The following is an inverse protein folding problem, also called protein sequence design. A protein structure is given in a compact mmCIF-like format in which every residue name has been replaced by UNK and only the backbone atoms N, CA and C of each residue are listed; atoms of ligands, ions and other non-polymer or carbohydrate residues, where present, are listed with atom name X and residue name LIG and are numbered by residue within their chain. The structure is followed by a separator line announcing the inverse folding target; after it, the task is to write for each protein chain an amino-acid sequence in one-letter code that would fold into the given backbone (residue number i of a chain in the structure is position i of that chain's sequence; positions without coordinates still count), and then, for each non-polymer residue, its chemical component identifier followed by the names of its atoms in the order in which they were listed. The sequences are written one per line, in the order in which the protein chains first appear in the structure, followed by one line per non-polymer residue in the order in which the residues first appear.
data_IF_134390383072
#
_entry.id   IF_134390383072
#
_cell.length_a   1.000
_cell.length_b   1.000
_cell.length_c   1.000
_cell.angle_alpha   90.00
_cell.angle_beta   90.00
_cell.angle_gamma   90.00
#
_symmetry.space_group_name_H-M   'P 1'
#
loop_
_entity.id
_entity.type
_entity.pdbx_description
1 polymer ?
#
# COMPACT_ATOMS: atom_id res chain seq x y z
N UNK A 1 11.08 32.97 -14.46
CA UNK A 1 11.15 30.92 -14.33
C UNK A 1 11.33 30.77 -12.94
N UNK A 2 10.11 30.24 -12.50
CA UNK A 2 10.26 29.78 -11.31
C UNK A 2 10.68 27.94 -11.22
N UNK A 3 11.53 27.93 -10.65
CA UNK A 3 12.11 26.34 -10.41
C UNK A 3 11.05 25.80 -9.59
N UNK A 4 9.81 25.26 -10.24
CA UNK A 4 8.95 24.18 -8.58
C UNK A 4 9.86 22.96 -8.74
N UNK A 5 10.62 23.19 -7.60
CA UNK A 5 11.26 22.16 -6.62
C UNK A 5 10.20 20.95 -6.58
N UNK A 6 10.33 20.01 -7.25
CA UNK A 6 9.48 19.15 -7.20
C UNK A 6 9.37 18.62 -5.51
N UNK A 7 8.76 19.09 -4.45
CA UNK A 7 9.03 18.51 -3.02
C UNK A 7 8.48 16.63 -3.42
N UNK A 8 9.66 16.43 -3.15
CA UNK A 8 9.65 14.35 -3.13
C UNK A 8 8.95 14.18 -1.68
N UNK A 9 7.72 13.73 -1.95
CA UNK A 9 7.06 13.48 -0.39
C UNK A 9 7.84 11.95 -0.30
N UNK A 10 8.26 12.45 1.21
CA UNK A 10 9.06 11.03 2.01
C UNK A 10 7.52 10.01 1.78
N UNK A 11 8.37 8.68 2.07
CA UNK A 11 7.59 7.47 1.92
C UNK A 11 7.34 7.80 3.66
N UNK A 12 5.81 7.10 3.93
CA UNK A 12 5.12 7.03 4.84
C UNK A 12 6.29 6.11 5.97
N UNK A 13 6.94 6.21 7.65
CA UNK A 13 7.54 5.67 8.13
C UNK A 13 7.17 4.09 8.29
N UNK A 14 6.42 3.68 8.34
CA UNK A 14 6.11 2.68 8.37
C UNK A 14 6.25 2.02 7.02
N UNK A 15 5.87 2.69 6.10
CA UNK A 15 6.69 1.60 4.67
C UNK A 15 8.39 1.81 5.01
N UNK A 16 9.32 2.80 4.68
CA UNK A 16 10.43 2.71 4.87
C UNK A 16 10.87 1.88 6.07
N UNK A 17 10.20 1.67 6.82
CA UNK A 17 10.70 0.56 8.15
C UNK A 17 10.60 -0.44 7.61
N UNK A 18 9.66 -0.98 6.77
CA UNK A 18 9.60 -2.45 6.91
C UNK A 18 10.13 -3.13 5.29
N UNK A 19 10.26 -1.74 4.38
CA UNK A 19 10.40 -1.53 3.07
C UNK A 19 11.29 -2.88 3.13
N UNK A 20 12.88 -3.05 4.10
CA UNK A 20 14.19 -3.63 4.24
C UNK A 20 13.88 -5.24 4.31
N UNK A 21 12.72 -5.52 4.22
CA UNK A 21 12.11 -7.04 3.99
C UNK A 21 11.64 -7.36 2.83
N UNK A 22 12.17 -6.40 1.47
CA UNK A 22 11.51 -6.54 0.38
C UNK A 22 12.66 -7.35 -0.16
N UNK A 23 12.17 -8.34 -1.07
CA UNK A 23 14.20 -8.55 -1.49
C UNK A 23 14.24 -8.27 -2.13
N UNK A 24 16.09 -8.24 -2.46
CA UNK A 24 16.42 -6.93 -3.79
C UNK A 24 15.73 -7.25 -5.10
N UNK A 25 15.75 -6.04 -6.06
CA UNK A 25 15.17 -6.15 -7.25
C UNK A 25 13.52 -6.49 -7.49
N UNK A 26 12.90 -7.06 -5.98
CA UNK A 26 11.78 -7.84 -6.52
C UNK A 26 10.44 -6.96 -6.60
N UNK A 27 9.56 -7.55 -6.94
CA UNK A 27 8.63 -6.14 -8.15
C UNK A 27 7.63 -5.91 -6.91
N UNK A 28 7.32 -5.00 -6.70
CA UNK A 28 6.58 -3.97 -6.43
C UNK A 28 5.21 -3.45 -6.65
N UNK A 29 3.98 -4.00 -5.76
CA UNK A 29 2.60 -2.97 -6.55
C UNK A 29 2.49 -1.88 -5.20
N UNK A 30 2.30 -0.47 -5.83
CA UNK A 30 1.35 0.39 -4.73
C UNK A 30 0.15 0.59 -5.08
N UNK A 31 -1.04 0.22 -4.49
CA UNK A 31 -1.78 0.30 -4.45
C UNK A 31 -2.69 1.47 -4.10
N UNK A 32 -3.78 2.02 -4.93
CA UNK A 32 -4.17 3.72 -4.33
C UNK A 32 -3.35 4.74 -4.06
N UNK A 33 -2.14 4.63 -5.21
CA UNK A 33 -0.80 5.28 -5.09
C UNK A 33 -1.01 6.81 -5.10
N UNK A 34 -1.55 7.28 -5.67
CA UNK A 34 -1.58 8.76 -5.29
C UNK A 34 -0.66 9.33 -6.72
N UNK A 35 0.09 10.72 -5.88
CA UNK A 35 1.00 10.91 -6.68
C UNK A 35 2.47 10.17 -6.32
N UNK A 36 2.22 8.89 -6.45
CA UNK A 36 3.26 7.72 -5.98
C UNK A 36 4.47 7.79 -5.59
N UNK A 37 4.29 8.62 -4.12
CA UNK A 37 5.67 8.95 -3.31
C UNK A 37 6.40 7.36 -2.93
N UNK A 38 5.82 5.84 -2.62
CA UNK A 38 6.14 5.01 -2.00
C UNK A 38 6.93 4.43 -3.93
N UNK A 39 5.50 4.71 -4.84
CA UNK A 39 5.94 4.07 -6.24
C UNK A 39 7.78 4.56 -6.24
N UNK A 40 8.01 6.08 -6.33
CA UNK A 40 9.08 6.54 -6.64
C UNK A 40 10.18 6.30 -5.83
N UNK A 41 9.72 6.20 -4.07
CA UNK A 41 11.11 5.43 -3.41
C UNK A 41 11.50 3.95 -3.61
N UNK A 42 10.52 2.94 -4.12
CA UNK A 42 10.85 1.70 -4.74
C UNK A 42 11.26 1.69 -5.41
N UNK A 43 11.18 2.86 -6.08
CA UNK A 43 11.67 2.49 -8.18
C UNK A 43 13.31 3.14 -8.16
N UNK A 44 13.10 4.41 -7.26
CA UNK A 44 14.95 4.58 -6.57
C UNK A 44 15.92 3.40 -6.34
N UNK A 45 14.99 2.41 -5.49
CA UNK A 45 16.33 1.36 -4.55
C UNK A 45 16.17 0.32 -5.61
N UNK A 46 15.73 0.28 -7.25
CA UNK A 46 15.85 -0.37 -8.08
C UNK A 46 14.86 -1.79 -7.79
N UNK A 47 13.39 -1.65 -7.97
CA UNK A 47 12.67 -2.04 -7.52
C UNK A 47 11.40 -1.81 -9.07
N UNK A 48 11.11 -2.88 -9.65
CA UNK A 48 9.93 -2.65 -10.70
C UNK A 48 9.07 -2.32 -9.97
N UNK A 49 8.25 -1.28 -10.33
CA UNK A 49 6.89 -0.81 -9.78
C UNK A 49 5.81 -0.94 -10.43
N UNK A 50 4.68 -1.17 -10.31
CA UNK A 50 3.63 -1.28 -10.32
C UNK A 50 2.49 -0.32 -9.34
N UNK A 51 2.15 0.98 -10.17
CA UNK A 51 1.38 1.68 -9.49
C UNK A 51 -0.42 1.80 -10.56
N UNK A 52 -0.86 1.64 -8.74
CA UNK A 52 -2.94 1.84 -9.80
C UNK A 52 -3.31 2.91 -8.82
N UNK A 53 -3.97 3.85 -9.54
CA UNK A 53 -4.66 4.63 -8.88
C UNK A 53 -6.08 5.52 -9.85
N UNK A 54 -7.14 5.76 -9.59
CA UNK A 54 -8.05 6.17 -10.39
C UNK A 54 -7.99 7.78 -10.42
N UNK A 55 -6.82 8.37 -9.75
CA UNK A 55 -6.96 9.69 -10.59
C UNK A 55 -5.84 9.62 -11.44
N UNK A 56 -5.89 10.29 -12.58
CA UNK A 56 -5.45 9.67 -13.83
C UNK A 56 -4.20 11.38 -13.70
N UNK A 57 -4.75 12.40 -13.49
CA UNK A 57 -3.73 13.59 -13.30
C UNK A 57 -2.26 13.66 -12.38
N UNK A 58 -2.83 12.86 -11.33
CA UNK A 58 -1.88 11.77 -9.63
C UNK A 58 -0.48 10.96 -10.67
N UNK A 59 -1.34 10.17 -11.57
CA UNK A 59 -0.64 9.13 -12.42
C UNK A 59 0.34 9.78 -13.38
N UNK A 60 -0.24 10.91 -14.33
CA UNK A 60 0.55 11.67 -15.50
C UNK A 60 1.86 12.06 -14.93
N UNK A 61 2.06 12.86 -13.01
CA UNK A 61 3.14 13.21 -12.55
C UNK A 61 4.11 11.62 -12.58
N UNK A 62 3.95 10.46 -12.29
CA UNK A 62 4.79 9.41 -12.58
C UNK A 62 5.07 9.55 -14.47
N UNK A 63 4.27 10.04 -15.22
CA UNK A 63 4.99 9.65 -16.35
C UNK A 63 6.60 9.77 -17.10
N UNK A 64 7.38 9.01 -17.39
CA UNK A 64 8.58 8.42 -17.58
C UNK A 64 9.96 8.63 -16.54
N UNK A 65 8.89 8.04 -15.00
CA UNK A 65 9.91 7.83 -14.01
C UNK A 65 10.47 5.86 -14.72
N UNK A 66 11.39 6.58 -13.95
CA UNK A 66 12.43 4.64 -14.41
C UNK A 66 11.62 3.77 -13.59
N UNK A 67 11.45 2.59 -13.88
CA UNK A 67 10.74 1.44 -13.26
C UNK A 67 9.67 1.56 -12.83
N UNK A 68 8.77 2.59 -13.07
CA UNK A 68 7.72 2.58 -12.47
C UNK A 68 6.46 2.26 -14.34
N UNK A 69 5.45 1.30 -14.06
CA UNK A 69 4.47 1.08 -14.56
C UNK A 69 3.17 1.34 -13.93
N UNK A 70 1.93 2.72 -14.63
CA UNK A 70 0.84 3.18 -13.90
C UNK A 70 0.05 2.19 -14.62
N UNK A 71 -1.05 2.41 -13.74
CA UNK A 71 -2.12 1.76 -14.71
C UNK A 71 -3.42 2.93 -13.51
N UNK A 72 -4.07 3.52 -14.92
CA UNK A 72 -5.51 4.43 -14.35
C UNK A 72 -6.96 3.28 -13.80
N UNK A 73 -7.09 3.22 -12.95
CA UNK A 73 -8.16 2.50 -12.43
C UNK A 73 -8.75 2.15 -10.97
N UNK A 74 -10.55 2.60 -11.04
CA UNK A 74 -11.30 2.96 -10.23
C UNK A 74 -11.27 1.22 -9.44
N UNK A 75 -10.63 1.29 -8.48
CA UNK A 75 -10.82 -0.20 -7.66
C UNK A 75 -12.12 -0.25 -6.80
N UNK A 76 -12.86 0.67 -6.57
CA UNK A 76 -14.53 0.79 -6.06
C UNK A 76 -15.13 0.69 -6.86
N UNK A 77 -15.19 0.42 -8.04
CA UNK A 77 -16.26 0.34 -9.10
C UNK A 77 -16.91 -0.74 -8.70
N UNK A 78 -18.52 -0.51 -8.68
CA UNK A 78 -19.01 -1.48 -8.58
C UNK A 78 -19.10 -2.42 -9.97
N UNK A 79 -18.85 -4.09 -10.02
CA UNK A 79 -18.41 -5.12 -10.65
C UNK A 79 -16.89 -4.92 -11.08
N UNK A 80 -16.39 -4.07 -10.26
CA UNK A 80 -15.09 -3.63 -10.72
C UNK A 80 -13.85 -4.87 -10.38
N UNK A 81 -13.42 -5.63 -11.66
CA UNK A 81 -12.53 -6.55 -11.53
C UNK A 81 -11.41 -6.62 -11.40
N UNK A 82 -10.70 -7.13 -10.31
CA UNK A 82 -9.15 -6.67 -10.10
C UNK A 82 -8.10 -6.91 -11.02
N UNK A 83 -7.62 -5.06 -11.66
CA UNK A 83 -6.87 -5.27 -12.61
C UNK A 83 -5.56 -5.91 -13.14
N UNK A 84 -5.62 -6.62 -11.97
CA UNK A 84 -4.46 -7.37 -11.81
C UNK A 84 -4.89 -8.57 -12.18
N UNK A 85 -5.79 -9.29 -12.98
CA UNK A 85 -5.92 -11.18 -12.92
C UNK A 85 -4.52 -11.56 -13.64
N UNK A 86 -4.44 -12.62 -12.96
CA UNK A 86 -3.50 -13.54 -13.11
C UNK A 86 -2.43 -13.22 -12.88
N UNK A 87 -1.94 -11.96 -11.94
CA UNK A 87 -0.87 -11.20 -10.94
C UNK A 87 -0.68 -12.41 -9.59
N UNK A 88 -1.35 -13.76 -9.94
CA UNK A 88 -0.98 -14.41 -8.56
C UNK A 88 0.24 -15.02 -8.01
N UNK A 89 1.23 -14.32 -7.16
CA UNK A 89 2.41 -14.23 -6.93
C UNK A 89 3.26 -14.23 -7.64
N UNK A 90 3.16 -13.01 -7.69
CA UNK A 90 3.90 -12.13 -9.02
C UNK A 90 4.54 -10.91 -7.82
N UNK A 91 4.10 -10.01 -7.11
CA UNK A 91 4.80 -8.94 -6.01
C UNK A 91 5.40 -9.63 -5.02
N UNK A 92 6.35 -9.23 -4.89
CA UNK A 92 7.56 -9.25 -3.95
C UNK A 92 7.05 -8.30 -2.28
N UNK A 93 5.98 -6.90 -2.67
CA UNK A 93 6.08 -6.44 -1.98
C UNK A 93 4.30 -5.91 -2.41
N UNK A 94 3.50 -5.84 -1.96
CA UNK A 94 2.28 -4.91 -1.84
C UNK A 94 2.01 -3.83 -0.92
N UNK A 95 2.06 -2.56 -1.20
CA UNK A 95 1.99 -1.41 -0.58
C UNK A 95 0.62 -1.05 -0.47
N UNK A 96 0.30 -1.00 0.65
CA UNK A 96 -1.52 0.30 0.67
C UNK A 96 -1.13 1.19 1.68
N UNK A 97 -1.26 2.61 1.89
CA UNK A 97 -1.15 3.59 2.34
C UNK A 97 -2.83 4.31 2.25
N UNK A 98 -3.24 4.50 3.39
CA UNK A 98 -4.23 5.71 3.44
C UNK A 98 -5.60 5.47 2.76
N UNK A 99 -5.51 3.92 2.48
CA UNK A 99 -6.60 3.53 1.50
C UNK A 99 -7.73 2.25 2.34
N UNK A 100 -8.83 1.91 2.43
CA UNK A 100 -9.57 1.06 2.82
C UNK A 100 -10.80 0.26 1.42
N UNK A 101 -10.35 -0.41 0.99
CA UNK A 101 -11.83 -1.47 0.48
C UNK A 101 -11.45 -3.08 1.08
N UNK A 102 -12.18 -3.24 1.67
CA UNK A 102 -12.35 -4.67 2.41
C UNK A 102 -12.56 -5.82 1.08
N UNK A 103 -13.16 -5.12 0.14
CA UNK A 103 -13.34 -6.48 -1.00
C UNK A 103 -11.73 -6.85 -1.82
N UNK A 104 -10.68 -5.72 -1.96
CA UNK A 104 -9.43 -5.81 -2.29
C UNK A 104 -8.75 -7.16 -1.56
N UNK A 105 -9.11 -7.42 -0.20
CA UNK A 105 -7.66 -8.07 0.78
C UNK A 105 -7.72 -9.03 -0.21
N UNK A 106 -8.65 -10.25 0.12
CA UNK A 106 -8.38 -11.66 -0.97
C UNK A 106 -7.14 -11.39 -1.96
N UNK A 107 -7.32 -10.51 -2.81
CA UNK A 107 -6.59 -10.48 -3.95
C UNK A 107 -5.09 -9.80 -3.50
N UNK A 108 -5.08 -8.81 -2.75
CA UNK A 108 -3.65 -8.31 -2.05
C UNK A 108 -2.88 -9.21 -1.66
N UNK A 109 -3.41 -10.10 -0.86
CA UNK A 109 -2.82 -11.07 -0.41
C UNK A 109 -2.32 -12.82 -1.39
N UNK A 110 -3.30 -12.77 -2.01
CA UNK A 110 -2.31 -13.61 -3.38
C UNK A 110 -1.86 -12.97 -4.76
N UNK A 111 -1.63 -12.10 -4.29
CA UNK A 111 -0.82 -11.16 -5.35
C UNK A 111 0.51 -11.49 -4.86
N UNK A 112 0.76 -11.31 -3.68
CA UNK A 112 1.93 -11.75 -2.89
C UNK A 112 2.48 -12.71 -3.46
N UNK A 113 3.94 -13.14 -3.99
CA UNK A 113 4.64 -14.11 -4.21
C UNK A 113 5.18 -14.64 -3.03
N UNK A 114 5.58 -16.03 -2.97
CA UNK A 114 6.23 -16.48 -1.60
C UNK A 114 7.41 -15.77 -1.38
N UNK A 115 7.38 -15.34 0.20
CA UNK A 115 8.00 -14.67 0.63
C UNK A 115 7.84 -12.88 0.89
N UNK A 116 6.95 -12.58 0.11
CA UNK A 116 6.21 -11.24 -0.29
C UNK A 116 5.74 -10.76 0.85
N UNK A 117 5.41 -9.04 0.58
CA UNK A 117 5.32 -8.67 2.04
C UNK A 117 4.65 -7.76 1.96
N UNK A 118 3.41 -8.02 2.67
CA UNK A 118 2.39 -6.92 2.82
C UNK A 118 2.53 -5.98 3.74
N UNK A 119 2.68 -4.85 3.29
CA UNK A 119 3.14 -3.38 4.23
C UNK A 119 1.52 -2.27 4.12
N UNK A 120 1.02 -2.28 4.92
CA UNK A 120 -0.24 -1.78 5.17
C UNK A 120 -0.80 -0.88 6.05
N UNK A 121 -1.11 0.84 5.70
CA UNK A 121 -1.19 1.81 6.97
C UNK A 121 -2.33 2.23 6.32
N UNK A 122 -3.58 2.30 6.90
CA UNK A 122 -4.38 2.94 7.40
C UNK A 122 -5.57 3.61 8.57
N UNK A 123 -6.47 4.75 8.44
CA UNK A 123 -7.05 4.68 9.75
C UNK A 123 -7.97 3.93 10.41
N UNK A 124 -8.38 3.99 11.40
CA UNK A 124 -8.84 3.24 12.23
C UNK A 124 -10.32 3.93 13.24
N UNK A 125 -10.64 3.46 13.57
CA UNK A 125 -12.05 3.75 14.29
C UNK A 125 -11.23 4.68 15.65
N UNK A 126 -12.25 5.79 15.83
CA UNK A 126 -11.44 6.79 16.73
C UNK A 126 -10.93 7.92 16.25
N UNK A 127 -10.25 8.24 14.57
CA UNK A 127 -9.78 8.86 13.78
C UNK A 127 -10.40 10.21 13.65
N UNK A 128 -11.84 9.81 13.43
CA UNK A 128 -12.95 10.96 13.83
C UNK A 128 -12.76 12.07 14.97
N UNK A 129 -11.73 11.68 15.83
CA UNK A 129 -11.59 12.91 16.57
C UNK A 129 -10.58 13.84 15.83
N UNK A 130 -9.55 13.37 15.18
CA UNK A 130 -8.77 13.74 14.75
C UNK A 130 -8.85 14.44 13.19
N UNK A 131 -9.71 14.26 12.96
CA UNK A 131 -10.47 14.79 11.46
C UNK A 131 -11.01 13.77 10.21
N UNK A 132 -10.61 13.68 8.92
CA UNK A 132 -11.36 13.07 8.03
C UNK A 132 -9.58 11.76 7.76
N UNK A 133 -10.28 10.79 7.29
CA UNK A 133 -11.08 10.26 6.94
C UNK A 133 -12.28 9.90 8.02
N UNK A 134 -13.57 10.45 8.18
CA UNK A 134 -14.31 10.34 9.48
C UNK A 134 -16.07 9.14 9.39
N UNK A 135 -15.84 8.43 8.48
CA UNK A 135 -16.80 7.92 8.07
C UNK A 135 -16.77 6.53 8.43
N UNK A 136 -17.31 5.81 9.21
CA UNK A 136 -16.67 4.39 9.97
C UNK A 136 -16.61 3.58 8.61
N UNK A 137 -16.95 3.38 7.40
CA UNK A 137 -16.75 2.64 6.39
C UNK A 137 -15.35 2.56 5.90
N UNK A 138 -14.31 3.66 6.40
CA UNK A 138 -13.55 4.10 5.68
C UNK A 138 -12.25 3.81 7.15
N UNK A 139 -12.74 3.64 7.85
CA UNK A 139 -11.89 3.19 9.28
C UNK A 139 -11.94 1.73 9.92
N UNK A 140 -11.06 1.39 9.81
CA UNK A 140 -10.87 0.15 10.41
C UNK A 140 -11.33 -0.20 11.69
N UNK A 141 -11.70 -1.57 11.89
CA UNK A 141 -11.83 -1.78 13.15
C UNK A 141 -11.12 -2.72 14.29
N UNK A 142 -11.05 -1.92 15.58
CA UNK A 142 -9.92 -2.80 16.01
C UNK A 142 -9.57 -4.17 16.03
N UNK A 143 -8.40 -4.55 15.73
CA UNK A 143 -7.62 -5.43 15.20
C UNK A 143 -7.44 -6.29 13.61
N UNK A 144 -8.44 -5.46 13.29
CA UNK A 144 -9.20 -6.10 11.62
C UNK A 144 -8.02 -6.51 10.83
N UNK A 145 -7.36 -5.97 10.63
CA UNK A 145 -5.72 -6.17 9.95
C UNK A 145 -5.50 -7.64 10.54
N UNK A 146 -4.89 -7.75 11.52
CA UNK A 146 -4.92 -9.06 12.04
C UNK A 146 -5.90 -10.28 11.43
N UNK A 147 -7.14 -10.04 11.80
CA UNK A 147 -8.39 -10.86 11.00
C UNK A 147 -8.08 -11.31 9.89
N UNK A 148 -8.10 -10.14 9.04
CA UNK A 148 -7.72 -10.12 7.48
C UNK A 148 -6.21 -11.52 6.77
N UNK A 149 -5.67 -10.98 7.74
CA UNK A 149 -4.20 -11.64 7.48
C UNK A 149 -3.95 -13.62 7.85
N UNK A 150 -4.86 -13.44 9.22
CA UNK A 150 -5.08 -14.90 10.03
C UNK A 150 -4.99 -16.22 8.62
N UNK A 151 -3.70 -17.27 9.30
CA UNK A 151 -4.06 -18.18 8.50
C UNK A 151 -3.57 -17.81 6.83
N UNK A 152 -3.42 -16.99 6.64
CA UNK A 152 -2.72 -16.68 5.49
C UNK A 152 -1.23 -15.78 5.48
N UNK A 153 -0.87 -14.88 6.14
CA UNK A 153 0.42 -14.24 6.45
C UNK A 153 0.69 -14.51 7.46
N UNK A 154 2.13 -14.32 7.93
CA UNK A 154 2.70 -14.59 9.00
C UNK A 154 3.07 -13.19 9.15
N UNK A 155 2.49 -12.55 10.26
CA UNK A 155 2.52 -11.10 11.04
C UNK A 155 4.40 -10.84 11.67
N UNK A 156 4.91 -9.76 11.09
CA UNK A 156 6.02 -9.53 11.25
C UNK A 156 5.54 -8.33 12.66
N UNK A 157 5.19 -7.26 11.97
CA UNK A 157 4.90 -6.43 13.19
C UNK A 157 3.50 -5.74 12.90
N UNK A 158 2.43 -5.40 14.28
CA UNK A 158 0.96 -5.20 13.69
C UNK A 158 1.46 -3.46 14.82
N UNK A 159 0.41 -2.46 14.82
CA UNK A 159 0.07 -1.69 15.43
C UNK A 159 -0.96 -1.11 15.41
N UNK A 160 -1.60 -0.94 16.53
CA UNK A 160 -3.17 0.10 16.57
C UNK A 160 -2.97 1.18 17.97
N UNK A 161 -2.68 2.41 16.97
CA UNK A 161 -2.45 3.66 17.92
C UNK A 161 -2.58 4.77 17.57
N UNK A 162 -2.62 5.90 18.23
CA UNK A 162 -2.22 7.46 17.80
C UNK A 162 -1.35 7.80 17.40
N UNK A 163 -1.11 8.14 15.84
CA UNK A 163 0.50 8.79 15.53
C UNK A 163 0.39 10.39 15.66
N UNK A 164 0.85 10.95 16.02
CA UNK A 164 1.29 12.69 15.80
C UNK A 164 2.01 13.05 14.70
N UNK A 165 2.97 12.58 13.70
CA UNK A 165 2.94 13.01 12.44
C UNK A 165 2.74 12.00 11.52
N UNK A 166 2.54 12.87 10.17
CA UNK A 166 2.72 14.54 9.65
C UNK A 166 1.50 15.32 10.22
N UNK A 167 0.36 14.38 10.95
CA UNK A 167 -0.32 15.41 12.00
C UNK A 167 -0.96 14.07 12.74
N UNK A 168 -1.98 14.36 13.87
CA UNK A 168 -2.44 13.23 14.61
C UNK A 168 -3.28 12.32 14.50
N UNK A 169 -3.60 11.00 13.72
CA UNK A 169 -4.22 10.16 13.30
C UNK A 169 -4.39 8.87 14.26
N UNK A 170 -5.41 8.25 14.28
CA UNK A 170 -5.70 6.87 14.74
C UNK A 170 -5.26 6.02 13.64
N UNK A 171 -4.87 5.19 13.62
CA UNK A 171 -4.00 4.59 12.38
C UNK A 171 -3.83 3.09 12.64
N UNK A 172 -4.28 1.69 12.14
CA UNK A 172 -3.47 0.38 12.56
C UNK A 172 -3.04 0.27 11.03
N UNK A 173 -1.40 -0.67 11.33
CA UNK A 173 -0.75 -0.95 10.13
C UNK A 173 0.12 -2.26 10.98
N UNK A 174 0.58 -2.53 9.47
CA UNK A 174 0.76 -4.27 9.37
C UNK A 174 1.96 -4.41 8.92
N UNK A 175 2.69 -5.14 8.87
CA UNK A 175 3.84 -5.87 7.88
C UNK A 175 3.83 -7.32 8.06
N UNK A 176 3.45 -8.05 7.13
CA UNK A 176 3.12 -9.51 7.19
C UNK A 176 3.61 -9.86 5.92
N UNK A 177 4.06 -11.62 5.82
CA UNK A 177 4.66 -12.36 5.41
C UNK A 177 4.35 -13.44 4.59
N UNK A 178 4.06 -13.84 3.29
CA UNK A 178 3.16 -14.93 2.54
C UNK A 178 4.42 -15.81 2.74
N UNK A 179 4.04 -17.22 3.01
CA UNK A 179 5.00 -18.18 3.49
C UNK A 179 5.80 -18.46 2.32
N UNK A 180 6.82 -19.06 2.18
CA UNK A 180 7.92 -19.53 1.62
C UNK A 180 7.27 -21.03 1.47
N UNK A 181 6.84 -21.94 0.71
CA UNK A 181 6.49 -22.77 0.34
C UNK A 181 8.09 -23.63 0.87
N UNK A 182 7.83 -24.20 2.13
CA UNK A 182 9.06 -25.11 2.35
C UNK A 182 8.54 -26.24 1.67
N UNK A 183 9.89 -26.46 0.91
CA UNK A 183 10.23 -27.68 0.39
C UNK A 183 10.24 -29.01 1.42
#
# INVERSE_FOLDING_TARGET
MADSHDVIELPATWVSRWATQVQPGGRVLDVACGHGRHARWFAARGHPVDAVDRNADALATLAGVANITTLCADLEREGGIWPYQGSRSAYACVVVTNYLLRPLFPYLIEALAPGGVLIYETFALGNERFGRPSNPDFLLKPGELLEIVRGRLFVQAYEDLVVDAPRPARVQRICAVHATNAV
#
